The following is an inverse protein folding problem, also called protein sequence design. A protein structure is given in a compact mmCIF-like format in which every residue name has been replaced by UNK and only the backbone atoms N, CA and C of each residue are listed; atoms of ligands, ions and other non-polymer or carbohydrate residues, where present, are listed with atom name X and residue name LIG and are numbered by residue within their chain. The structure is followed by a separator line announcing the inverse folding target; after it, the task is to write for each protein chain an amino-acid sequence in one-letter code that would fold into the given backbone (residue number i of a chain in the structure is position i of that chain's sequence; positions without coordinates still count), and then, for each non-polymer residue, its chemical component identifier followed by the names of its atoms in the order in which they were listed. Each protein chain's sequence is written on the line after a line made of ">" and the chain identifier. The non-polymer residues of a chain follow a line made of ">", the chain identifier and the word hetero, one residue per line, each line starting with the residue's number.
data_IF_524038628720
#
_entry.id   IF_524038628720
#
_cell.length_a   1.000
_cell.length_b   1.000
_cell.length_c   1.000
_cell.angle_alpha   90.00
_cell.angle_beta   90.00
_cell.angle_gamma   90.00
#
_symmetry.space_group_name_H-M   'P 1'
#
loop_
_entity.id
_entity.type
_entity.pdbx_description
1 polymer ?
#
# COMPACT_ATOMS: atom_id res chain seq x y z
N UNK A 1 56.41 29.43 25.18
CA UNK A 1 56.57 27.67 25.01
C UNK A 1 55.12 27.63 25.67
N UNK A 2 53.75 27.49 24.88
CA UNK A 2 52.72 27.05 25.35
C UNK A 2 51.99 25.57 26.04
N UNK A 3 51.89 25.57 27.01
CA UNK A 3 51.28 23.71 26.92
C UNK A 3 50.07 23.23 26.56
N UNK A 4 50.09 22.85 25.28
CA UNK A 4 48.81 22.72 25.00
C UNK A 4 48.25 21.78 26.35
N UNK A 5 47.26 21.83 27.01
CA UNK A 5 46.01 20.91 27.72
C UNK A 5 45.69 20.24 27.16
N UNK A 6 46.13 18.85 27.35
CA UNK A 6 45.26 17.67 26.88
C UNK A 6 44.17 17.65 27.43
N UNK A 7 42.94 17.88 27.09
CA UNK A 7 41.76 17.36 27.60
C UNK A 7 40.87 16.17 27.61
N UNK A 8 41.11 15.62 28.02
CA UNK A 8 40.65 14.17 28.01
C UNK A 8 39.95 13.71 27.38
N UNK A 9 39.26 12.95 26.32
CA UNK A 9 37.95 13.17 25.14
C UNK A 9 36.93 12.56 26.12
N UNK A 10 35.66 12.67 26.09
CA UNK A 10 34.43 12.21 27.10
C UNK A 10 34.53 10.77 26.68
N UNK A 11 34.40 9.34 27.46
CA UNK A 11 33.96 8.13 27.21
C UNK A 11 32.89 8.00 26.12
N UNK A 12 33.20 7.06 24.94
CA UNK A 12 32.54 6.75 24.07
C UNK A 12 31.55 5.87 24.44
N UNK A 13 30.53 6.38 25.75
CA UNK A 13 29.51 5.58 26.14
C UNK A 13 27.92 5.77 25.25
N UNK A 14 27.95 5.93 24.17
CA UNK A 14 26.61 6.13 23.23
C UNK A 14 26.61 5.55 22.62
N UNK A 15 27.38 4.24 22.36
CA UNK A 15 27.39 2.69 21.14
C UNK A 15 25.92 1.95 21.41
N UNK A 16 25.83 2.26 23.20
CA UNK A 16 24.80 1.24 23.45
C UNK A 16 23.33 1.35 23.17
N UNK A 17 22.92 2.95 23.64
CA UNK A 17 22.07 3.26 23.46
C UNK A 17 21.52 3.53 21.96
N UNK A 18 22.00 3.82 21.14
CA UNK A 18 22.32 3.54 19.67
C UNK A 18 21.81 2.72 18.73
N UNK A 19 22.43 1.44 19.15
CA UNK A 19 22.22 0.42 18.58
C UNK A 19 20.68 -0.30 19.03
N UNK A 20 20.07 -0.04 20.02
CA UNK A 20 19.04 -0.37 20.90
C UNK A 20 18.04 0.06 20.08
N UNK A 21 18.09 2.08 19.88
CA UNK A 21 17.17 2.48 19.59
C UNK A 21 16.53 2.35 18.07
N UNK A 22 18.18 1.82 17.23
CA UNK A 22 18.11 1.56 15.91
C UNK A 22 17.59 0.14 15.27
N UNK A 23 17.51 -0.39 16.37
CA UNK A 23 16.62 -1.80 16.18
C UNK A 23 15.57 -1.63 16.60
N UNK A 24 14.58 -1.16 17.45
CA UNK A 24 13.24 -0.65 17.16
C UNK A 24 12.67 -0.02 16.26
N UNK A 25 13.49 0.80 15.57
CA UNK A 25 13.23 1.76 14.25
C UNK A 25 12.92 1.20 13.42
N UNK A 26 13.89 -0.10 13.01
CA UNK A 26 14.27 -0.98 12.09
C UNK A 26 12.51 -2.03 12.00
N UNK A 27 12.17 -2.48 13.32
CA UNK A 27 11.40 -2.74 13.44
C UNK A 27 9.69 -2.68 12.94
N UNK A 28 9.49 -1.70 13.23
CA UNK A 28 8.17 -0.96 12.43
C UNK A 28 8.27 -0.66 10.82
N UNK A 29 9.07 0.21 10.92
CA UNK A 29 9.92 0.14 9.16
C UNK A 29 9.43 -1.60 8.13
N UNK A 30 10.26 -2.14 8.56
CA UNK A 30 10.44 -3.75 7.96
C UNK A 30 9.03 -3.98 8.51
N UNK A 31 8.06 -4.47 9.57
CA UNK A 31 6.62 -4.51 9.28
C UNK A 31 5.85 -3.63 8.39
N UNK A 32 5.87 -2.22 7.78
CA UNK A 32 5.16 -1.90 7.01
C UNK A 32 5.55 -2.30 5.61
N UNK A 33 7.08 -2.33 5.39
CA UNK A 33 7.59 -2.58 4.62
C UNK A 33 6.85 -4.60 3.57
N UNK A 34 7.19 -5.04 4.72
CA UNK A 34 6.37 -6.39 4.78
C UNK A 34 4.86 -6.17 4.13
N UNK A 35 3.98 -5.50 5.18
CA UNK A 35 3.13 -5.03 4.97
C UNK A 35 2.53 -4.57 3.65
N UNK A 36 3.11 -3.31 3.20
CA UNK A 36 3.31 -2.91 1.61
C UNK A 36 3.63 -4.64 0.63
N UNK A 37 4.67 -4.93 0.74
CA UNK A 37 4.53 -6.30 0.03
C UNK A 37 3.37 -7.18 -0.59
N UNK A 38 2.81 -7.42 0.72
CA UNK A 38 1.45 -8.48 0.81
C UNK A 38 0.55 -7.63 0.34
N UNK A 39 0.11 -6.00 0.63
CA UNK A 39 -0.86 -5.93 -0.35
C UNK A 39 -0.53 -5.60 -1.59
N UNK A 40 1.07 -5.53 -2.04
CA UNK A 40 1.15 -5.91 -3.94
C UNK A 40 0.53 -7.01 -4.33
N UNK A 41 0.78 -8.19 -3.49
CA UNK A 41 0.68 -9.43 -3.99
C UNK A 41 -1.39 -9.56 -4.57
N UNK A 42 -1.76 -8.92 -3.61
CA UNK A 42 -3.22 -8.97 -3.31
C UNK A 42 -3.96 -8.37 -4.60
N UNK A 43 -3.21 -6.88 -4.66
CA UNK A 43 -3.32 -6.04 -5.76
C UNK A 43 -2.66 -6.41 -7.31
N UNK A 44 -1.68 -7.30 -6.77
CA UNK A 44 -1.80 -7.95 -8.54
C UNK A 44 -2.81 -8.93 -8.71
N UNK A 45 -3.07 -9.81 -8.20
CA UNK A 45 -4.28 -10.62 -8.20
C UNK A 45 -5.37 -10.11 -8.31
N UNK A 46 -5.90 -9.12 -8.06
CA UNK A 46 -6.66 -8.31 -8.17
C UNK A 46 -6.97 -8.05 -9.60
N UNK A 47 -5.98 -7.16 -10.28
CA UNK A 47 -5.28 -6.68 -10.92
C UNK A 47 -5.69 -8.00 -12.66
N UNK A 48 -4.77 -8.67 -12.03
CA UNK A 48 -5.14 -9.88 -13.44
C UNK A 48 -5.97 -10.43 -13.60
N UNK A 49 -6.54 -10.45 -12.47
CA UNK A 49 -8.35 -10.80 -12.31
C UNK A 49 -9.27 -9.80 -12.94
N UNK A 50 -9.39 -8.79 -13.02
CA UNK A 50 -10.08 -7.97 -13.71
C UNK A 50 -9.27 -8.13 -15.32
N UNK A 51 -8.06 -8.39 -15.74
CA UNK A 51 -7.81 -8.75 -17.29
C UNK A 51 -8.25 -9.85 -17.57
N UNK A 52 -8.61 -11.04 -16.61
CA UNK A 52 -9.30 -12.18 -17.58
C UNK A 52 -10.86 -11.93 -17.79
N UNK A 53 -11.41 -10.78 -17.11
CA UNK A 53 -12.38 -10.42 -17.53
C UNK A 53 -12.67 -9.27 -19.01
N UNK A 54 -11.72 -8.69 -19.00
CA UNK A 54 -11.37 -7.91 -19.78
C UNK A 54 -11.13 -8.79 -21.73
N UNK A 55 -10.06 -9.58 -21.08
CA UNK A 55 -9.92 -10.29 -22.19
C UNK A 55 -10.60 -11.68 -22.09
N UNK A 56 -11.88 -11.50 -21.92
CA UNK A 56 -13.19 -12.63 -22.18
C UNK A 56 -12.80 -14.05 -21.82
N UNK A 57 -11.70 -14.21 -20.77
CA UNK A 57 -11.70 -15.78 -20.15
C UNK A 57 -12.28 -15.95 -19.31
N UNK A 58 -13.00 -15.19 -18.68
CA UNK A 58 -13.90 -15.40 -18.00
C UNK A 58 -15.52 -14.97 -17.95
N UNK A 59 -16.05 -15.63 -18.81
CA UNK A 59 -17.15 -15.46 -19.49
C UNK A 59 -18.17 -15.46 -17.94
N UNK A 60 -17.81 -16.62 -16.81
CA UNK A 60 -18.31 -17.16 -15.83
C UNK A 60 -19.10 -15.67 -15.35
N UNK A 61 -17.98 -14.40 -14.52
CA UNK A 61 -17.99 -13.39 -14.44
C UNK A 61 -18.98 -12.45 -14.39
N UNK A 62 -18.44 -12.20 -15.91
CA UNK A 62 -19.36 -10.93 -16.70
C UNK A 62 -18.97 -11.06 -18.21
N UNK A 63 -19.79 -11.26 -19.58
CA UNK A 63 -19.23 -10.85 -20.68
C UNK A 63 -18.82 -9.36 -20.90
N UNK A 64 -17.55 -9.35 -20.79
CA UNK A 64 -16.74 -7.44 -21.23
C UNK A 64 -17.48 -6.58 -22.13
N UNK A 65 -17.74 -7.29 -23.29
CA UNK A 65 -18.58 -6.85 -24.71
C UNK A 65 -20.46 -6.36 -24.27
N UNK A 66 -20.64 -7.28 -23.34
CA UNK A 66 -21.93 -6.60 -23.17
C UNK A 66 -22.25 -5.80 -21.95
N UNK A 67 -21.83 -5.32 -20.95
CA UNK A 67 -21.20 -4.58 -20.37
C UNK A 67 -21.61 -3.27 -20.54
N UNK A 68 -22.20 -1.69 -19.90
CA UNK A 68 -22.28 -0.86 -20.08
C UNK A 68 -21.22 -0.18 -20.29
N UNK A 69 -21.16 0.83 -21.72
CA UNK A 69 -19.63 1.91 -21.68
C UNK A 69 -19.13 1.95 -20.40
N UNK A 70 -19.85 2.73 -19.41
CA UNK A 70 -19.33 2.99 -18.06
C UNK A 70 -18.41 2.49 -17.48
N UNK A 71 -19.21 0.86 -17.30
CA UNK A 71 -18.88 -0.18 -16.52
C UNK A 71 -17.49 -0.88 -17.34
N UNK A 72 -16.76 -0.83 -18.44
CA UNK A 72 -15.89 -1.39 -19.50
C UNK A 72 -15.18 -0.17 -18.84
N UNK A 73 -15.63 0.83 -19.01
CA UNK A 73 -14.40 1.67 -18.43
C UNK A 73 -13.26 1.77 -17.32
N UNK A 74 -14.50 1.83 -16.26
CA UNK A 74 -14.15 1.41 -15.32
C UNK A 74 -13.40 -0.09 -14.79
N UNK A 75 -13.81 -1.09 -15.43
CA UNK A 75 -13.16 -2.48 -15.29
C UNK A 75 -11.54 -2.15 -15.63
N UNK A 76 -11.74 -1.84 -16.73
CA UNK A 76 -10.39 -1.48 -17.63
C UNK A 76 -9.62 -0.51 -17.01
N UNK A 77 -9.85 -0.02 -16.49
CA UNK A 77 -8.97 1.45 -15.41
C UNK A 77 -8.70 0.86 -14.10
N UNK A 78 -9.21 0.16 -13.30
CA UNK A 78 -8.92 -0.68 -12.67
C UNK A 78 -7.93 -1.82 -13.04
N UNK A 79 -7.97 -2.10 -13.91
CA UNK A 79 -7.13 -3.30 -14.54
C UNK A 79 -5.71 -3.00 -14.74
N UNK A 80 -5.73 -1.57 -14.90
CA UNK A 80 -4.09 -0.93 -15.47
C UNK A 80 -3.53 -0.45 -13.48
N UNK A 81 -4.84 0.42 -13.21
CA UNK A 81 -4.41 1.32 -11.99
C UNK A 81 -4.07 0.54 -10.77
N UNK A 82 -4.49 -1.17 -10.64
CA UNK A 82 -4.68 -1.91 -9.42
C UNK A 82 -3.18 -2.49 -9.74
N UNK A 83 -2.66 -2.67 -10.92
CA UNK A 83 -1.14 -3.39 -11.69
C UNK A 83 -0.21 -2.42 -11.24
N UNK A 84 -0.55 -1.05 -11.49
CA UNK A 84 0.56 0.17 -11.38
C UNK A 84 0.83 0.34 -10.07
N UNK A 85 -0.71 0.40 -9.21
CA UNK A 85 -0.08 0.56 -7.37
C UNK A 85 0.11 -0.63 -6.85
N UNK A 86 0.05 -1.59 -7.42
CA UNK A 86 0.80 -3.23 -6.62
C UNK A 86 2.32 -2.80 -7.01
N UNK A 87 2.72 -2.26 -8.23
CA UNK A 87 3.66 -2.25 -8.50
C UNK A 87 4.86 -1.07 -7.25
N UNK A 88 3.74 0.06 -7.27
CA UNK A 88 4.60 0.96 -6.57
C UNK A 88 4.39 0.44 -4.95
N UNK A 89 4.02 -0.30 -4.54
CA UNK A 89 3.34 -0.86 -3.20
C UNK A 89 4.48 -2.08 -3.04
N UNK A 90 4.79 -3.06 -4.15
CA UNK A 90 5.94 -3.91 -3.91
C UNK A 90 7.48 -2.93 -4.38
N UNK A 91 7.36 -1.60 -4.32
CA UNK A 91 8.85 -0.97 -4.57
C UNK A 91 8.70 -0.58 -3.14
N UNK A 92 7.79 -0.30 -2.47
CA UNK A 92 7.65 0.48 -0.73
C UNK A 92 8.04 1.99 -1.72
N UNK A 93 7.69 2.16 -2.66
CA UNK A 93 7.86 3.84 -3.12
C UNK A 93 6.48 4.56 -2.20
N UNK A 94 6.46 6.18 -2.03
CA UNK A 94 5.41 6.42 -1.28
C UNK A 94 4.76 6.78 -2.46
N UNK A 95 4.46 6.74 -3.72
CA UNK A 95 3.77 7.22 -4.76
C UNK A 95 2.74 5.98 -5.16
N UNK A 96 3.64 4.46 -4.56
CA UNK A 96 2.62 3.58 -4.78
C UNK A 96 1.22 3.01 -3.76
N UNK A 97 1.73 3.72 -2.28
CA UNK A 97 0.69 4.11 -1.19
C UNK A 97 -0.27 5.05 -1.72
N UNK A 98 0.51 6.44 -1.92
CA UNK A 98 -1.19 7.24 -2.84
C UNK A 98 -1.57 6.60 -3.83
N UNK A 99 -1.26 5.62 -5.15
CA UNK A 99 -1.99 5.78 -6.31
C UNK A 99 -2.80 4.53 -5.55
N UNK A 100 -2.80 3.79 -4.30
CA UNK A 100 -3.46 2.20 -4.01
C UNK A 100 -4.19 3.07 -3.13
N UNK A 101 -4.26 4.22 -2.47
CA UNK A 101 -5.60 5.05 -1.74
C UNK A 101 -6.24 5.58 -2.31
N UNK A 102 -6.03 6.06 -3.47
CA UNK A 102 -6.80 6.89 -4.92
C UNK A 102 -7.34 5.74 -5.45
N UNK A 103 -7.23 4.48 -5.56
CA UNK A 103 -7.92 2.99 -6.08
C UNK A 103 -8.72 3.03 -5.51
N UNK A 104 -8.82 2.66 -4.16
CA UNK A 104 -9.24 2.27 -3.35
C UNK A 104 -10.30 2.69 -2.56
N UNK A 105 -10.44 4.34 -2.80
CA UNK A 105 -11.09 4.94 -2.22
C UNK A 105 -12.45 5.17 -3.42
N UNK A 106 -11.57 5.32 -4.67
CA UNK A 106 -12.66 5.44 -5.79
C UNK A 106 -13.55 4.27 -6.40
N UNK A 107 -13.12 3.04 -5.45
CA UNK A 107 -13.79 1.86 -5.42
C UNK A 107 -14.86 1.96 -4.28
N UNK A 108 -14.90 2.40 -3.03
CA UNK A 108 -15.76 2.80 -2.59
C UNK A 108 -16.80 3.55 -2.64
N UNK A 109 -16.58 4.62 -3.28
CA UNK A 109 -17.34 5.62 -4.05
C UNK A 109 -18.07 5.13 -4.81
N UNK A 110 -17.44 4.26 -6.01
CA UNK A 110 -18.39 3.79 -6.95
C UNK A 110 -19.26 3.14 -6.37
N UNK A 111 -19.21 1.99 -5.23
CA UNK A 111 -20.07 0.99 -5.04
C UNK A 111 -21.02 1.56 -4.28
N UNK A 112 -20.77 2.55 -3.41
CA UNK A 112 -21.47 3.73 -2.65
C UNK A 112 -22.62 4.70 -3.75
N UNK A 113 -22.07 4.90 -4.93
CA UNK A 113 -23.17 5.32 -6.14
C UNK A 113 -23.55 4.41 -6.53
N UNK A 114 -23.39 3.23 -6.10
CA UNK A 114 -24.46 2.64 -6.92
C UNK A 114 -23.67 1.78 -8.64
N UNK A 115 -22.67 2.23 -8.33
CA UNK A 115 -22.33 2.01 -10.27
C UNK A 115 -21.95 0.53 -10.50
N UNK A 116 -22.56 -0.24 -9.29
CA UNK A 116 -22.01 -1.94 -9.41
C UNK A 116 -20.81 -2.14 -10.16
N UNK A 117 -19.31 -1.91 -9.94
CA UNK A 117 -18.81 -1.76 -10.28
C UNK A 117 -17.53 -2.70 -9.40
N UNK A 118 -18.18 -2.89 -8.55
CA UNK A 118 -17.29 -3.43 -7.42
C UNK A 118 -17.71 -5.09 -7.67
N UNK A 119 -16.60 -5.62 -8.38
CA UNK A 119 -16.06 -7.45 -8.61
C UNK A 119 -16.15 -8.14 -7.31
N UNK A 120 -16.20 -7.71 -6.21
CA UNK A 120 -16.05 -8.03 -4.50
C UNK A 120 -16.93 -7.60 -3.80
N UNK A 121 -18.10 -7.27 -4.19
CA UNK A 121 -19.57 -6.74 -3.56
C UNK A 121 -19.09 -5.99 -2.16
N UNK A 122 -19.89 -6.03 -0.80
CA UNK A 122 -19.84 -5.55 -0.15
C UNK A 122 -18.63 -5.54 1.38
N UNK A 123 -17.83 -6.92 0.99
CA UNK A 123 -16.89 -7.35 1.54
C UNK A 123 -15.71 -7.14 1.25
N UNK A 124 -15.56 -6.39 0.18
CA UNK A 124 -14.53 -6.12 -0.76
C UNK A 124 -14.44 -4.51 0.07
N UNK A 125 -15.56 -3.82 0.11
CA UNK A 125 -15.39 -2.51 0.49
C UNK A 125 -14.95 -2.72 1.85
N UNK A 126 -15.18 -3.33 2.74
CA UNK A 126 -15.00 -3.60 4.04
C UNK A 126 -13.57 -4.40 4.21
N UNK A 127 -13.18 -4.99 3.52
CA UNK A 127 -11.95 -5.60 3.48
C UNK A 127 -10.85 -4.01 3.02
N UNK A 128 -11.40 -3.54 1.85
CA UNK A 128 -10.34 -2.01 1.61
C UNK A 128 -10.62 -0.98 2.35
N UNK A 129 -11.73 -0.89 3.16
CA UNK A 129 -11.59 0.33 4.29
C UNK A 129 -10.68 0.02 5.51
N UNK A 130 -10.83 -1.17 5.76
CA UNK A 130 -9.92 -1.81 6.88
C UNK A 130 -8.37 -2.22 6.44
N UNK A 131 -8.30 -2.24 5.42
CA UNK A 131 -6.93 -2.22 5.04
C UNK A 131 -6.28 -0.78 5.30
N UNK A 132 -6.99 0.48 4.71
CA UNK A 132 -6.79 1.76 4.85
C UNK A 132 -6.66 2.18 6.12
N UNK A 133 -7.45 1.56 7.45
CA UNK A 133 -6.96 1.99 8.64
C UNK A 133 -6.12 1.33 8.93
N UNK A 134 -5.68 0.36 8.54
CA UNK A 134 -4.55 -0.51 9.03
C UNK A 134 -2.97 0.05 8.34
N UNK A 135 -3.23 0.75 7.41
CA UNK A 135 -2.46 1.55 6.85
C UNK A 135 -1.86 3.09 7.22
N UNK A 136 -2.78 3.11 7.85
CA UNK A 136 -2.49 4.60 8.23
C UNK A 136 -2.32 4.44 9.64
N UNK A 137 -2.87 3.37 10.62
CA UNK A 137 -2.06 3.07 11.88
C UNK A 137 -0.76 2.94 11.61
N UNK A 138 -0.35 1.74 10.96
CA UNK A 138 1.11 1.52 10.80
C UNK A 138 2.17 2.83 10.06
N UNK A 139 1.69 3.52 9.45
CA UNK A 139 2.42 4.81 8.97
C UNK A 139 1.90 5.88 10.20
N UNK A 140 1.52 5.88 10.69
CA UNK A 140 1.43 6.98 12.11
C UNK A 140 2.51 6.05 13.00
N UNK A 141 1.92 4.96 13.33
CA UNK A 141 3.65 4.24 13.82
C UNK A 141 5.02 4.82 13.65
N UNK A 142 5.05 4.03 12.96
CA UNK A 142 6.18 4.34 11.77
C UNK A 142 7.07 5.83 11.82
N UNK A 143 5.89 6.44 11.70
CA UNK A 143 6.46 8.20 11.88
C UNK A 143 6.41 8.78 13.52
N UNK A 144 6.18 7.99 14.29
CA UNK A 144 6.11 8.72 15.88
C UNK A 144 7.57 7.72 16.10
N UNK A 145 7.93 7.07 15.46
CA UNK A 145 9.49 6.18 16.10
C UNK A 145 10.77 6.93 15.54
N UNK A 146 10.49 8.63 14.75
CA UNK A 146 11.32 9.10 14.09
C UNK A 146 11.49 10.12 14.84
N UNK A 147 10.62 10.69 15.94
CA UNK A 147 10.58 12.03 16.89
C UNK A 147 11.39 11.14 18.34
#
# INVERSE_FOLDING_TARGET
>A
MRIVEYTPMPPIRTLGATTAEHSALVRWTTVLVWFMRTMAVVWITKGLFAWTVVLGINHAVADFLELPPVMRGMIGFYAVADLMAAVGLWLAAPWGGVLWLICAASEVMAATLGAGASLTGVLGIVLDLTLIVVYFALSWLAANERV
#
